data_IF_340055896773
#
_entry.id   IF_340055896773
#
_cell.length_a   1.000
_cell.length_b   1.000
_cell.length_c   1.000
_cell.angle_alpha   90.00
_cell.angle_beta   90.00
_cell.angle_gamma   90.00
#
_symmetry.space_group_name_H-M   'P 1'
#
loop_
_entity.id
_entity.type
_entity.pdbx_description
1 polymer ?
#
# COMPACT_ATOMS: atom_id res chain seq x y z
N UNK A 1 -10.19 12.37 -1.28
CA UNK A 1 -10.30 11.53 -1.67
C UNK A 1 -9.19 10.19 -0.62
N UNK A 2 -10.03 9.36 -0.75
CA UNK A 2 -9.11 8.05 -0.28
C UNK A 2 -8.83 7.05 -0.96
N UNK A 3 -7.14 6.93 -1.45
CA UNK A 3 -6.82 5.73 -2.29
C UNK A 3 -6.28 4.51 -1.69
N UNK A 4 -7.03 3.59 -1.57
CA UNK A 4 -5.96 2.37 -1.12
C UNK A 4 -5.28 1.65 -2.06
N UNK A 5 -4.36 1.51 -2.10
CA UNK A 5 -3.52 0.69 -2.53
C UNK A 5 -2.81 -0.41 -2.27
N UNK A 6 -3.40 -1.97 -2.50
CA UNK A 6 -3.79 -2.77 -2.51
C UNK A 6 -2.24 -3.31 -2.72
N UNK A 7 -1.74 -5.14 -2.11
CA UNK A 7 -0.27 -5.61 -1.84
C UNK A 7 -0.14 -6.63 -3.79
N UNK A 8 0.89 -6.78 -3.44
CA UNK A 8 1.20 -7.70 -4.63
C UNK A 8 0.51 -9.02 -5.13
N UNK A 9 0.30 -9.26 -6.11
CA UNK A 9 -1.01 -10.41 -6.18
C UNK A 9 -2.50 -10.11 -6.37
N UNK A 10 -2.60 -9.12 -5.15
CA UNK A 10 -4.08 -8.80 -4.73
C UNK A 10 -4.80 -7.62 -5.74
N UNK A 11 -6.41 -7.29 -5.22
CA UNK A 11 -6.81 -6.34 -6.03
C UNK A 11 -8.03 -5.71 -4.89
N UNK A 12 -8.96 -4.72 -5.55
CA UNK A 12 -9.42 -4.35 -4.67
C UNK A 12 -10.90 -5.17 -4.18
N UNK A 13 -10.46 -6.37 -4.33
CA UNK A 13 -11.19 -7.72 -3.44
C UNK A 13 -11.25 -8.00 -2.16
N UNK A 14 -9.71 -7.63 -2.29
CA UNK A 14 -8.92 -8.03 -0.64
C UNK A 14 -9.52 -7.94 0.52
N UNK A 15 -9.28 -8.54 1.92
CA UNK A 15 -10.40 -8.53 2.96
C UNK A 15 -10.44 -6.86 3.37
N UNK A 16 -9.19 -6.31 3.40
CA UNK A 16 -9.04 -4.71 3.93
C UNK A 16 -9.58 -4.05 2.93
N UNK A 17 -9.48 -3.79 1.58
CA UNK A 17 -10.22 -3.05 0.65
C UNK A 17 -11.62 -2.77 0.53
N UNK A 18 -12.17 -4.13 0.81
CA UNK A 18 -13.87 -4.27 0.98
C UNK A 18 -14.20 -3.99 2.77
N UNK A 19 -13.41 -4.23 3.62
CA UNK A 19 -13.82 -3.71 4.36
C UNK A 19 -13.69 -2.14 4.85
N UNK A 20 -12.68 -0.88 4.45
CA UNK A 20 -12.84 -0.30 4.39
C UNK A 20 -13.62 0.44 3.46
N UNK A 21 -14.21 -0.07 2.30
CA UNK A 21 -15.63 0.15 1.02
C UNK A 21 -16.54 0.16 2.31
N UNK A 22 -16.71 -1.05 2.78
CA UNK A 22 -18.20 -1.29 3.57
C UNK A 22 -17.77 -0.16 4.88
N UNK A 23 -16.96 0.23 5.56
CA UNK A 23 -17.04 0.93 6.59
C UNK A 23 -17.17 3.16 5.94
N UNK A 24 -16.88 2.95 5.16
CA UNK A 24 -17.05 4.38 4.19
C UNK A 24 -18.68 4.41 3.99
N UNK A 25 -18.56 3.44 3.46
CA UNK A 25 -20.26 3.43 2.44
C UNK A 25 -21.34 3.31 3.55
N UNK A 26 -20.98 3.07 4.99
CA UNK A 26 -22.11 3.15 6.38
C UNK A 26 -22.09 4.73 6.93
N UNK A 27 -20.77 5.79 6.44
CA UNK A 27 -21.05 6.27 6.99
C UNK A 27 -21.09 7.93 5.94
N UNK A 28 -21.89 7.27 5.19
CA UNK A 28 -22.31 8.25 3.33
C UNK A 28 -21.26 8.62 2.87
N UNK A 29 -19.60 8.12 2.89
CA UNK A 29 -18.66 8.47 2.38
C UNK A 29 -18.26 7.33 1.82
N UNK A 30 -19.04 6.97 0.72
CA UNK A 30 -18.46 5.69 0.02
C UNK A 30 -17.73 6.52 -1.57
N UNK A 31 -18.13 7.52 -2.27
CA UNK A 31 -17.88 7.90 -2.93
C UNK A 31 -16.27 9.18 -2.86
N UNK A 32 -16.36 8.94 -1.50
CA UNK A 32 -15.02 9.50 -0.95
C UNK A 32 -13.79 8.61 -1.46
N UNK A 33 -14.08 6.97 -1.38
CA UNK A 33 -13.16 6.19 -0.98
C UNK A 33 -12.92 5.41 -2.43
N UNK A 34 -11.73 4.87 -2.94
CA UNK A 34 -11.19 4.23 -3.92
C UNK A 34 -10.25 2.69 -4.16
N UNK A 35 -10.38 2.18 -4.37
CA UNK A 35 -9.38 0.93 -4.40
C UNK A 35 -9.25 0.46 -5.68
N UNK A 36 -8.71 0.58 -6.74
CA UNK A 36 -8.64 0.38 -8.38
C UNK A 36 -7.59 -1.06 -8.24
N UNK A 37 -8.34 -1.88 -9.19
CA UNK A 37 -7.54 -3.16 -9.73
C UNK A 37 -6.28 -2.91 -10.24
N UNK A 38 -4.94 -2.80 -9.32
CA UNK A 38 -3.75 -2.07 -10.25
C UNK A 38 -3.57 -3.50 -11.23
N UNK A 39 -2.61 -3.03 -12.36
CA UNK A 39 -1.93 -3.80 -13.60
C UNK A 39 -1.00 -4.40 -12.51
N UNK A 40 0.06 -5.57 -12.98
CA UNK A 40 0.58 -6.15 -12.64
C UNK A 40 1.90 -5.17 -12.57
N UNK A 41 2.05 -4.88 -13.86
CA UNK A 41 3.33 -3.43 -14.12
C UNK A 41 3.28 -2.66 -13.41
N UNK A 42 4.69 -2.34 -13.16
CA UNK A 42 4.87 -1.24 -11.93
C UNK A 42 4.40 -0.08 -12.09
N UNK A 43 5.00 -0.08 -13.69
CA UNK A 43 4.74 1.36 -14.52
C UNK A 43 3.11 1.95 -14.92
N UNK A 44 2.72 1.34 -14.94
CA UNK A 44 1.13 0.93 -15.25
C UNK A 44 0.25 1.50 -14.25
N UNK A 45 0.25 0.98 -12.99
CA UNK A 45 -0.17 0.91 -11.66
C UNK A 45 0.60 2.27 -11.13
N UNK A 46 1.44 3.16 -11.00
CA UNK A 46 1.65 4.56 -10.98
C UNK A 46 1.09 5.27 -11.95
N UNK A 47 1.28 5.14 -13.18
CA UNK A 47 0.29 6.10 -13.88
C UNK A 47 -1.00 5.96 -13.68
N UNK A 48 -2.01 4.96 -13.27
CA UNK A 48 -3.24 4.57 -12.94
C UNK A 48 -3.53 5.52 -11.77
N UNK A 49 -2.51 5.39 -10.60
CA UNK A 49 -2.55 6.31 -9.17
C UNK A 49 -2.13 7.47 -9.36
N UNK A 50 -1.32 8.03 -9.69
CA UNK A 50 -1.19 9.32 -10.29
C UNK A 50 -2.50 10.15 -10.88
N UNK A 51 -2.90 9.32 -12.03
CA UNK A 51 -4.46 9.99 -13.01
C UNK A 51 -5.31 9.92 -11.92
N UNK A 52 -5.87 9.27 -10.69
CA UNK A 52 -6.63 9.44 -9.25
C UNK A 52 -6.48 10.52 -8.47
N UNK A 53 -4.95 10.56 -8.19
CA UNK A 53 -5.13 11.91 -7.59
C UNK A 53 -5.02 12.80 -8.35
N UNK A 54 -4.72 13.36 -9.49
CA UNK A 54 -5.05 14.45 -10.17
C UNK A 54 -6.56 14.78 -10.28
N UNK A 55 -7.22 13.77 -10.17
CA UNK A 55 -9.17 13.83 -10.33
C UNK A 55 -9.43 14.28 -8.94
N UNK A 56 -8.40 14.42 -7.86
CA UNK A 56 -9.33 14.52 -6.71
C UNK A 56 -9.93 16.31 -6.40
N UNK A 57 -10.63 16.68 -5.63
CA UNK A 57 -10.95 17.67 -5.44
C UNK A 57 -10.04 18.03 -4.34
N UNK A 58 -9.17 17.74 -4.23
CA UNK A 58 -8.45 18.49 -3.16
C UNK A 58 -7.07 17.16 -2.61
N UNK A 59 -6.45 17.24 -1.63
CA UNK A 59 -5.38 16.64 -1.70
C UNK A 59 -5.78 15.26 -1.12
N UNK A 60 -5.52 13.68 -1.68
CA UNK A 60 -5.66 12.57 -1.92
C UNK A 60 -4.73 12.40 -0.75
N UNK A 61 -5.83 11.10 0.38
CA UNK A 61 -4.90 10.34 1.54
C UNK A 61 -4.88 9.13 0.54
N UNK A 62 -3.16 8.41 1.09
CA UNK A 62 -3.03 7.36 0.65
C UNK A 62 -3.49 5.75 1.67
N UNK A 63 -3.50 4.91 1.26
CA UNK A 63 -3.82 3.74 2.37
C UNK A 63 -2.97 2.66 1.49
N UNK A 64 -1.63 2.28 1.88
CA UNK A 64 -1.03 1.34 1.09
C UNK A 64 -0.75 0.39 2.07
N UNK A 65 -1.06 -1.42 1.16
CA UNK A 65 -0.36 -2.37 1.73
C UNK A 65 0.42 -3.36 1.19
N UNK A 66 1.51 -3.64 1.93
CA UNK A 66 2.61 -4.73 1.48
C UNK A 66 3.06 -3.83 0.18
N UNK A 67 3.57 -4.11 -0.94
CA UNK A 67 4.15 -3.46 -2.20
C UNK A 67 3.35 -1.95 -2.22
N UNK A 68 1.56 -2.53 -1.64
CA UNK A 68 0.55 -0.76 -2.12
C UNK A 68 1.34 0.13 -1.18
N UNK A 69 2.10 -0.15 0.05
CA UNK A 69 2.92 0.70 1.14
C UNK A 69 3.95 1.25 0.40
N UNK A 70 4.76 0.48 -0.28
CA UNK A 70 5.44 0.77 -1.45
C UNK A 70 5.77 1.80 -2.06
N UNK A 71 4.38 2.08 -2.56
CA UNK A 71 3.82 2.61 -3.95
C UNK A 71 3.07 3.85 -3.37
N UNK A 72 2.33 3.71 -2.02
CA UNK A 72 2.48 4.80 -1.80
C UNK A 72 3.31 5.77 -1.09
N UNK A 73 4.20 5.28 -0.53
CA UNK A 73 5.53 6.49 -0.51
C UNK A 73 5.84 6.69 -1.37
N UNK A 74 5.96 6.37 -2.55
CA UNK A 74 6.52 6.99 -3.86
C UNK A 74 6.06 8.19 -3.70
N UNK A 75 4.86 7.28 -4.04
CA UNK A 75 3.71 8.66 -4.12
C UNK A 75 3.46 10.06 -3.05
N UNK A 76 3.16 9.93 -2.13
CA UNK A 76 3.56 10.68 -1.27
C UNK A 76 4.41 11.26 -0.78
N UNK A 77 5.69 11.06 -0.99
CA UNK A 77 6.91 11.95 -1.56
C UNK A 77 6.65 12.79 -2.48
N UNK A 78 6.29 12.25 -3.46
CA UNK A 78 6.43 13.07 -5.24
C UNK A 78 5.04 14.06 -5.05
N UNK A 79 4.43 14.16 -4.38
CA UNK A 79 2.94 15.19 -4.24
C UNK A 79 2.44 15.63 -3.05
N UNK A 80 3.43 15.02 -1.90
CA UNK A 80 3.48 15.84 -0.51
C UNK A 80 2.13 15.54 0.02
N UNK A 81 1.56 14.14 -0.02
CA UNK A 81 0.69 13.63 0.31
C UNK A 81 0.79 13.20 1.99
N UNK A 82 -0.63 12.84 2.57
CA UNK A 82 -0.31 11.50 3.99
C UNK A 82 -0.59 10.34 3.18
N UNK A 83 -0.01 9.54 3.91
CA UNK A 83 0.10 7.98 3.37
C UNK A 83 -0.25 7.02 5.09
N UNK A 84 -1.61 6.35 4.91
CA UNK A 84 -1.21 5.33 5.84
C UNK A 84 -0.31 4.06 5.56
N UNK A 85 0.10 3.68 6.37
CA UNK A 85 0.91 1.96 5.65
C UNK A 85 0.46 1.36 6.58
N UNK A 86 0.30 0.34 6.42
CA UNK A 86 -0.43 -1.31 6.45
C UNK A 86 0.61 -2.46 5.79
N UNK A 87 1.50 -3.02 6.73
CA UNK A 87 2.67 -3.94 7.11
C UNK A 87 3.33 -3.64 5.70
N UNK A 88 4.07 -2.60 5.46
CA UNK A 88 4.50 -1.73 4.11
C UNK A 88 5.92 -3.20 3.82
N UNK A 89 6.13 -2.83 2.43
CA UNK A 89 7.50 -3.19 2.02
C UNK A 89 8.45 -2.30 1.84
N UNK A 90 9.30 -2.19 2.28
CA UNK A 90 9.98 -1.06 2.45
C UNK A 90 11.13 -1.88 1.62
N UNK A 91 12.00 -1.09 0.85
CA UNK A 91 13.31 -1.72 -0.39
C UNK A 91 12.22 -3.00 -1.43
N UNK A 92 11.53 -2.95 -1.58
CA UNK A 92 10.22 -3.88 -2.46
C UNK A 92 11.03 -4.08 -3.80
N UNK A 93 11.77 -3.60 -4.09
CA UNK A 93 12.11 -3.66 -5.52
C UNK A 93 13.98 -4.70 -5.24
N UNK A 94 13.95 -4.93 -3.91
CA UNK A 94 15.05 -5.61 -4.04
C UNK A 94 14.53 -7.23 -3.77
N UNK A 95 13.23 -6.82 -2.47
CA UNK A 95 12.43 -8.37 -2.16
C UNK A 95 11.99 -9.09 -3.29
N UNK A 96 11.39 -8.36 -4.30
CA UNK A 96 10.98 -9.12 -5.51
C UNK A 96 11.84 -9.77 -6.51
N UNK A 97 12.76 -9.26 -6.18
CA UNK A 97 14.03 -9.96 -7.50
C UNK A 97 14.06 -11.23 -7.76
N UNK A 98 14.20 -11.99 -6.58
CA UNK A 98 13.66 -13.74 -6.45
C UNK A 98 12.51 -14.03 -7.08
N UNK A 99 11.62 -13.13 -8.03
CA UNK A 99 10.55 -13.72 -8.64
C UNK A 99 10.76 -13.55 -9.63
N UNK A 100 11.83 -12.91 -10.53
CA UNK A 100 12.10 -12.59 -11.66
C UNK A 100 12.42 -13.94 -12.73
N UNK A 101 11.62 -14.16 -13.73
CA UNK A 101 11.40 -15.48 -14.35
C UNK A 101 10.22 -16.52 -13.69
N UNK A 102 9.59 -15.87 -12.84
CA UNK A 102 8.06 -16.95 -12.57
C UNK A 102 7.14 -16.53 -12.95
N UNK A 103 6.39 -17.45 -12.61
CA UNK A 103 5.30 -17.34 -13.10
C UNK A 103 4.56 -16.70 -11.56
N UNK A 104 3.59 -15.80 -11.75
CA UNK A 104 2.61 -15.05 -10.61
C UNK A 104 1.29 -15.19 -11.29
N UNK A 105 0.77 -15.35 -9.75
CA UNK A 105 -1.23 -15.33 -10.24
C UNK A 105 -1.66 -14.09 -9.17
N UNK A 106 -2.80 -13.73 -9.66
CA UNK A 106 -3.41 -12.82 -9.22
C UNK A 106 -4.34 -13.98 -8.16
N UNK A 107 -4.46 -13.45 -6.67
CA UNK A 107 -5.34 -14.26 -6.18
C UNK A 107 -6.76 -14.21 -5.92
N UNK A 108 -6.99 -13.21 -6.58
CA UNK A 108 -8.35 -12.89 -6.78
C UNK A 108 -9.24 -13.19 -8.40
N UNK A 109 -8.49 -12.77 -8.78
CA UNK A 109 -8.68 -13.04 -10.27
C UNK A 109 -8.44 -14.03 -10.96
N UNK A 110 -7.64 -14.60 -10.85
CA UNK A 110 -7.25 -15.69 -11.05
C UNK A 110 -5.91 -15.62 -12.12
N UNK A 111 -5.78 -14.42 -12.46
CA UNK A 111 -4.75 -14.13 -13.76
C UNK A 111 -3.70 -14.51 -13.59
N UNK A 112 -2.86 -15.06 -14.50
CA UNK A 112 -1.00 -15.17 -14.75
C UNK A 112 -0.29 -14.36 -15.61
N UNK A 113 0.31 -14.33 -14.81
CA UNK A 113 1.77 -13.28 -15.44
C UNK A 113 3.24 -14.07 -15.10
N UNK A 114 3.98 -13.58 -16.09
CA UNK A 114 5.68 -13.77 -15.89
C UNK A 114 6.01 -12.60 -14.81
N UNK A 115 6.89 -12.55 -13.80
CA UNK A 115 7.39 -11.27 -13.30
C UNK A 115 8.76 -11.38 -14.04
N UNK A 116 9.25 -10.36 -15.06
CA UNK A 116 10.15 -10.48 -15.32
C UNK A 116 10.81 -9.44 -14.94
N UNK A 117 12.28 -9.09 -15.43
CA UNK A 117 13.47 -8.38 -15.35
C UNK A 117 12.79 -6.72 -15.61
N UNK A 118 11.56 -6.40 -16.41
CA UNK A 118 11.31 -5.15 -16.71
C UNK A 118 10.48 -4.85 -15.45
N UNK A 119 9.92 -5.77 -14.98
CA UNK A 119 9.03 -5.39 -13.49
C UNK A 119 10.11 -4.33 -12.18
N UNK A 120 10.74 -5.55 -12.90
CA UNK A 120 12.24 -5.19 -10.91
C UNK A 120 12.74 -3.69 -11.83
N UNK A 121 13.32 -3.55 -13.25
CA UNK A 121 13.70 -2.17 -13.20
C UNK A 121 12.64 -0.89 -13.27
N UNK A 122 10.97 -1.47 -13.80
CA UNK A 122 10.16 -0.23 -13.10
C UNK A 122 10.20 -0.25 -11.40
N UNK A 123 10.33 -0.83 -10.55
CA UNK A 123 10.48 -0.98 -9.47
C UNK A 123 11.44 -0.04 -8.88
N UNK A 124 12.31 0.35 -9.37
CA UNK A 124 13.77 0.47 -8.80
C UNK A 124 13.77 2.09 -8.88
N UNK A 125 13.19 2.85 -9.97
CA UNK A 125 13.50 4.48 -9.55
C UNK A 125 11.97 4.31 -8.38
N UNK A 126 10.70 3.82 -8.16
CA UNK A 126 9.89 4.61 -7.07
C UNK A 126 10.61 4.43 -5.49
N UNK A 127 11.71 3.49 -5.71
CA UNK A 127 12.40 3.40 -4.26
C UNK A 127 12.75 4.55 -3.55
N UNK A 128 12.40 4.84 -2.54
CA UNK A 128 12.31 6.06 -1.09
C UNK A 128 13.41 6.10 -0.78
N UNK A 129 14.60 6.51 -0.45
CA UNK A 129 15.83 7.01 0.30
C UNK A 129 15.25 7.08 1.82
N UNK A 130 14.22 8.16 1.61
CA UNK A 130 14.21 8.58 3.59
C UNK A 130 12.90 8.89 3.33
N UNK A 131 12.04 8.70 4.31
CA UNK A 131 10.03 9.26 4.42
C UNK A 131 10.53 10.57 5.26
N UNK A 132 9.09 11.37 4.71
CA UNK A 132 8.95 12.82 5.52
C UNK A 132 8.39 12.51 6.81
N UNK A 133 9.08 13.04 7.43
CA UNK A 133 8.55 12.93 8.74
C UNK A 133 6.96 13.98 8.95
N UNK A 134 6.14 13.39 9.87
CA UNK A 134 4.91 13.91 9.52
C UNK A 134 3.85 13.24 8.38
N UNK A 135 4.26 12.82 7.56
CA UNK A 135 3.53 12.45 6.18
C UNK A 135 3.17 10.96 6.35
N UNK A 136 3.56 9.79 7.19
CA UNK A 136 3.13 8.74 7.57
C UNK A 136 2.39 8.42 9.14
N UNK A 137 1.44 8.06 8.72
CA UNK A 137 1.20 6.84 9.90
C UNK A 137 1.09 5.13 9.61
N UNK A 138 2.33 4.89 10.00
CA UNK A 138 2.79 3.33 10.30
C UNK A 138 1.53 2.40 11.36
N UNK A 139 1.27 1.34 10.50
CA UNK A 139 0.69 0.25 11.42
C UNK A 139 1.09 -0.80 10.55
N UNK A 140 2.18 -1.67 11.74
CA UNK A 140 2.86 -3.15 11.85
C UNK A 140 1.96 -4.04 12.97
N UNK A 141 2.38 -5.47 12.54
CA UNK A 141 2.26 -6.54 13.26
C UNK A 141 3.45 -7.02 13.67
N UNK A 142 4.08 -7.41 14.63
CA UNK A 142 5.44 -8.06 14.87
C UNK A 142 5.46 -9.37 14.54
N UNK A 143 4.07 -10.38 14.29
CA UNK A 143 3.82 -11.51 13.48
C UNK A 143 3.85 -11.62 12.04
N UNK A 144 4.58 -10.10 11.46
CA UNK A 144 4.22 -10.18 10.06
C UNK A 144 5.89 -11.70 9.70
N UNK A 145 4.79 -12.77 9.19
CA UNK A 145 5.64 -13.59 8.49
C UNK A 145 6.39 -13.25 6.95
N UNK A 146 5.78 -12.16 6.70
CA UNK A 146 6.36 -12.17 5.04
C UNK A 146 7.51 -10.68 5.31
N UNK A 147 7.53 -9.29 5.94
CA UNK A 147 8.01 -8.86 6.18
C UNK A 147 9.03 -8.56 7.47
N UNK A 148 10.13 -7.91 7.80
CA UNK A 148 10.40 -7.73 8.70
C UNK A 148 9.78 -6.07 8.87
N UNK A 149 8.89 -6.34 10.44
CA UNK A 149 8.27 -4.97 10.51
C UNK A 149 9.60 -4.24 11.12
N UNK A 150 10.71 -4.57 11.49
CA UNK A 150 11.18 -3.66 12.23
C UNK A 150 12.14 -2.56 11.04
N UNK A 151 12.39 -2.85 9.85
CA UNK A 151 12.64 -1.98 8.37
C UNK A 151 11.30 -1.24 8.47
N UNK A 152 10.53 -1.29 8.68
CA UNK A 152 9.48 -0.24 8.76
C UNK A 152 9.43 0.63 9.91
N UNK A 153 9.37 0.40 11.01
CA UNK A 153 9.30 0.99 11.67
C UNK A 153 11.10 2.06 11.62
N UNK A 154 11.68 1.33 11.45
CA UNK A 154 13.14 1.86 11.34
C UNK A 154 12.96 2.89 10.05
N UNK A 155 12.63 2.90 8.65
CA UNK A 155 12.51 3.65 7.50
C UNK A 155 11.63 4.57 7.92
N UNK A 156 10.22 4.31 8.61
CA UNK A 156 9.31 5.46 8.85
C UNK A 156 9.78 6.48 10.48
N UNK A 157 10.36 6.01 10.96
CA UNK A 157 10.88 7.08 12.21
C UNK A 157 10.83 8.09 12.54
N UNK A 158 9.81 8.88 13.18
CA UNK A 158 9.84 10.03 13.62
C UNK A 158 8.25 10.33 12.89
N UNK A 159 7.71 9.30 12.00
CA UNK A 159 6.27 9.54 12.03
C UNK A 159 5.42 9.05 13.13
N UNK A 160 3.74 8.93 13.02
CA UNK A 160 2.74 8.51 13.52
C UNK A 160 3.09 6.86 13.66
N UNK A 161 3.29 5.86 14.66
CA UNK A 161 3.61 4.05 14.77
C UNK A 161 2.84 3.69 15.46
N UNK A 162 1.70 2.39 15.13
CA UNK A 162 1.85 1.45 16.17
C UNK A 162 2.28 0.39 15.41
N UNK A 163 2.66 0.00 16.53
CA UNK A 163 3.54 -1.91 16.59
C UNK A 163 2.95 -2.41 17.35
N UNK A 164 1.88 -3.41 16.83
CA UNK A 164 0.93 -4.59 17.54
C UNK A 164 1.56 -5.51 17.78
N UNK A 165 1.74 -6.19 18.62
CA UNK A 165 2.53 -7.84 19.54
C UNK A 165 1.29 -8.62 18.70
N UNK A 166 2.53 -9.96 17.87
CA UNK A 166 1.53 -10.67 16.96
C UNK A 166 0.84 -10.64 15.66
N UNK A 167 -0.43 -10.91 15.17
CA UNK A 167 -1.26 -10.45 14.33
C UNK A 167 -0.16 -11.69 12.74
N UNK A 168 -0.12 -11.44 11.97
CA UNK A 168 0.53 -11.76 10.88
C UNK A 168 0.25 -10.61 9.40
N UNK A 169 0.99 -10.63 8.11
CA UNK A 169 1.41 -10.20 6.95
C UNK A 169 -0.53 -9.52 6.53
N UNK A 170 -1.22 -10.22 7.17
CA UNK A 170 -3.03 -9.68 7.00
C UNK A 170 -3.19 -8.37 7.20
N UNK A 171 -2.49 -8.14 8.54
CA UNK A 171 -2.85 -7.05 9.31
C UNK A 171 -4.53 -7.42 9.89
N UNK A 172 -4.96 -8.08 10.52
CA UNK A 172 -6.13 -8.80 10.81
C UNK A 172 -6.86 -7.75 12.08
N UNK A 173 -6.51 -7.12 12.40
CA UNK A 173 -6.84 -6.04 13.45
C UNK A 173 -7.32 -4.51 12.33
N UNK A 174 -7.35 -4.32 10.82
CA UNK A 174 -7.23 -3.16 10.40
C UNK A 174 -8.54 -2.57 10.21
N UNK A 175 -9.41 -3.24 11.20
CA UNK A 175 -11.04 -2.51 11.00
C UNK A 175 -10.95 -1.53 12.52
N UNK A 176 -10.11 -1.84 13.11
CA UNK A 176 -9.84 -1.35 14.81
C UNK A 176 -9.23 0.51 14.14
N UNK A 177 -8.63 0.52 13.28
CA UNK A 177 -7.34 1.32 13.19
C UNK A 177 -8.43 2.69 12.37
N UNK A 178 -9.30 1.89 11.34
CA UNK A 178 -10.37 2.64 10.32
C UNK A 178 -10.82 4.38 10.72
N UNK A 179 -11.69 4.57 12.29
CA UNK A 179 -11.64 5.91 12.69
C UNK A 179 -10.13 6.85 12.45
N UNK A 180 -8.82 6.52 13.42
CA UNK A 180 -7.75 7.09 13.17
C UNK A 180 -6.77 7.22 11.59
N UNK A 181 -7.35 5.86 10.56
CA UNK A 181 -6.94 6.41 9.56
C UNK A 181 -7.26 7.61 8.80
N UNK A 182 -9.08 7.34 9.12
CA UNK A 182 -9.75 8.99 8.20
C UNK A 182 -9.24 10.17 8.89
N UNK A 183 -9.15 10.64 9.95
CA UNK A 183 -8.48 11.60 10.93
C UNK A 183 -6.98 11.44 10.38
N UNK A 184 -6.07 10.87 10.35
CA UNK A 184 -4.80 11.29 9.71
C UNK A 184 -4.86 12.09 8.86
#
# INVERSE_FOLDING_TARGET
MLIYIHGFNSSAQSGKAREMAAWMAQRGLGESYVCPDLPHRPAEAIALLEDLISRSQGPAKLIGSSLGGFYATYLAERHDLKATLVNPCVGCHAKLSGYVGQVQKNWHTGDEYVFSADHLAELQPLAVKAARKGNYYLLVETGDQVLDYREAVDFYAGGRQVVLEGGDHGFTRFIEYLPSILEF
#
